data_IF_028411528476
#
_entry.id   IF_028411528476
#
_cell.length_a   1.000
_cell.length_b   1.000
_cell.length_c   1.000
_cell.angle_alpha   90.00
_cell.angle_beta   90.00
_cell.angle_gamma   90.00
#
_symmetry.space_group_name_H-M   'P 1'
#
loop_
_entity.id
_entity.type
_entity.pdbx_description
1 polymer ?
#
# COMPACT_ATOMS: atom_id res chain seq x y z
N UNK A 1 -0.36 -7.14 6.89
CA UNK A 1 0.55 -5.45 7.82
C UNK A 1 -0.22 -4.50 6.56
N UNK A 2 -0.23 -3.33 6.78
CA UNK A 2 -0.55 -2.21 5.53
C UNK A 2 -0.17 -0.85 5.52
N UNK A 3 -0.02 -0.72 4.43
CA UNK A 3 0.92 1.00 4.59
C UNK A 3 -0.32 2.01 3.89
N UNK A 4 0.13 3.66 4.45
CA UNK A 4 -0.13 4.23 3.32
C UNK A 4 0.71 5.74 3.77
N UNK A 5 1.07 5.71 2.25
CA UNK A 5 1.91 7.19 2.05
C UNK A 5 0.62 9.05 2.32
N UNK A 6 0.79 9.33 3.18
CA UNK A 6 0.52 10.48 3.59
C UNK A 6 0.67 11.67 3.10
N UNK A 7 -0.02 12.23 2.54
CA UNK A 7 0.42 13.77 1.40
C UNK A 7 0.44 14.56 2.23
N UNK A 8 1.42 15.70 1.47
CA UNK A 8 1.26 17.12 2.84
C UNK A 8 0.18 17.25 2.85
N UNK A 9 -0.39 17.72 1.38
CA UNK A 9 -1.39 18.41 1.48
C UNK A 9 -2.95 17.81 2.68
N UNK A 10 -2.86 16.64 3.40
CA UNK A 10 -3.64 16.69 4.71
C UNK A 10 -3.03 17.32 5.82
N UNK A 11 -1.92 18.18 5.75
CA UNK A 11 -1.32 18.95 6.46
C UNK A 11 -1.76 20.44 6.65
N UNK A 12 -1.98 20.51 5.14
CA UNK A 12 -2.53 22.50 4.73
C UNK A 12 -3.73 23.06 5.21
N UNK A 13 -4.53 22.30 5.39
CA UNK A 13 -5.71 23.05 6.04
C UNK A 13 -5.95 22.47 7.35
N UNK A 14 -7.26 22.98 8.13
CA UNK A 14 -7.81 22.93 9.30
C UNK A 14 -8.11 21.33 9.57
N UNK A 15 -9.33 21.72 8.38
CA UNK A 15 -10.09 19.85 8.03
C UNK A 15 -9.04 19.47 7.55
N UNK A 16 -8.21 19.16 6.88
CA UNK A 16 -7.32 18.18 6.45
C UNK A 16 -6.84 17.66 7.59
N UNK A 17 -6.28 18.67 8.62
CA UNK A 17 -5.39 17.81 9.99
C UNK A 17 -6.32 17.25 10.67
N UNK A 18 -7.56 17.80 10.98
CA UNK A 18 -8.65 16.82 11.79
C UNK A 18 -8.98 15.53 10.93
N UNK A 19 -9.70 15.90 9.84
CA UNK A 19 -9.57 14.35 8.82
C UNK A 19 -8.27 13.69 9.45
N UNK A 20 -7.35 14.07 9.35
CA UNK A 20 -5.79 12.69 9.50
C UNK A 20 -6.05 12.60 10.43
N UNK A 21 -6.40 13.51 11.76
CA UNK A 21 -6.51 12.92 12.87
C UNK A 21 -7.38 11.66 13.19
N UNK A 22 -8.39 12.19 13.08
CA UNK A 22 -9.77 11.10 13.16
C UNK A 22 -9.44 9.61 12.08
N UNK A 23 -9.05 10.06 11.21
CA UNK A 23 -8.50 8.55 10.68
C UNK A 23 -7.85 7.98 10.70
N UNK A 24 -6.55 8.29 12.06
CA UNK A 24 -5.29 7.68 11.80
C UNK A 24 -6.06 7.03 13.43
N UNK A 25 -6.41 8.21 14.41
CA UNK A 25 -7.47 6.80 15.48
C UNK A 25 -7.77 6.29 15.18
N UNK A 26 -8.76 6.00 14.50
CA UNK A 26 -9.73 5.33 13.73
C UNK A 26 -8.66 4.11 13.37
N UNK A 27 -7.72 3.81 12.55
CA UNK A 27 -7.60 3.08 11.77
C UNK A 27 -6.39 2.48 12.99
N UNK A 28 -5.44 3.00 14.00
CA UNK A 28 -4.90 2.75 14.90
C UNK A 28 -5.10 1.99 15.92
N UNK A 29 -6.33 2.38 16.51
CA UNK A 29 -7.72 1.25 17.49
C UNK A 29 -8.42 0.47 16.69
N UNK A 30 -8.37 0.10 15.35
CA UNK A 30 -8.47 -0.76 14.85
C UNK A 30 -7.95 -1.55 14.56
N UNK A 31 -6.58 -1.68 15.14
CA UNK A 31 -5.16 -2.67 14.69
C UNK A 31 -5.16 -2.79 16.28
N UNK A 32 -5.47 -2.28 17.23
CA UNK A 32 -5.09 -2.52 18.82
C UNK A 32 -4.76 -1.40 19.44
N UNK A 33 -3.94 -0.89 18.55
CA UNK A 33 -2.39 0.14 18.68
C UNK A 33 -1.28 -0.26 18.32
N UNK A 34 -1.50 -1.45 17.13
CA UNK A 34 -0.19 -1.82 16.24
C UNK A 34 0.32 -1.35 15.23
N UNK A 35 0.77 0.18 15.36
CA UNK A 35 0.75 0.93 14.40
C UNK A 35 2.38 2.04 14.39
N UNK A 36 2.22 2.54 13.43
CA UNK A 36 3.54 3.73 13.57
C UNK A 36 3.37 4.53 12.11
N UNK A 37 3.80 5.89 12.80
CA UNK A 37 4.45 6.90 11.87
C UNK A 37 5.47 6.91 11.71
N UNK A 38 6.14 6.37 10.68
CA UNK A 38 7.08 6.88 9.43
C UNK A 38 7.68 8.20 9.21
N UNK A 39 8.62 9.39 9.17
CA UNK A 39 9.23 10.60 8.51
C UNK A 39 10.18 10.27 7.97
N UNK A 40 9.60 9.14 7.25
CA UNK A 40 10.94 8.55 5.99
C UNK A 40 10.66 9.43 4.27
N UNK A 41 9.53 10.25 4.16
CA UNK A 41 9.18 10.44 2.83
C UNK A 41 10.15 11.59 2.53
N UNK A 42 10.85 11.82 1.34
CA UNK A 42 11.52 12.17 1.04
C UNK A 42 11.24 13.81 0.23
N UNK A 43 10.13 14.34 1.10
CA UNK A 43 9.28 15.64 0.91
C UNK A 43 10.63 16.98 0.44
N UNK A 44 11.45 17.03 1.34
CA UNK A 44 12.25 17.99 0.77
C UNK A 44 13.38 18.11 -0.09
N UNK A 45 13.31 16.76 -0.80
CA UNK A 45 14.17 16.69 -1.62
C UNK A 45 14.03 16.84 -2.91
N UNK A 46 14.34 17.66 -3.90
CA UNK A 46 14.37 18.50 -4.84
C UNK A 46 14.44 17.10 -6.30
N UNK A 47 13.51 17.02 -6.59
CA UNK A 47 13.73 15.45 -7.95
C UNK A 47 14.51 15.78 -8.81
N UNK A 48 15.30 15.73 -9.23
CA UNK A 48 15.74 15.95 -11.38
C UNK A 48 14.78 15.40 -11.85
N UNK A 49 14.27 14.13 -11.55
CA UNK A 49 12.81 13.84 -12.52
C UNK A 49 12.17 12.66 -12.25
N UNK A 50 10.86 13.06 -11.76
CA UNK A 50 10.01 12.04 -11.32
C UNK A 50 10.03 10.36 -12.22
N UNK A 51 10.42 10.44 -13.08
CA UNK A 51 10.70 9.34 -13.98
C UNK A 51 11.75 8.51 -13.81
N UNK A 52 12.76 9.39 -12.94
CA UNK A 52 13.76 8.31 -12.51
C UNK A 52 14.40 7.22 -11.91
N UNK A 53 12.99 7.40 -10.97
CA UNK A 53 12.77 6.33 -10.29
C UNK A 53 11.34 5.54 -10.62
N UNK A 54 11.37 4.31 -10.33
CA UNK A 54 10.46 3.04 -10.21
C UNK A 54 8.91 3.10 -9.51
N UNK A 55 9.42 3.65 -8.30
CA UNK A 55 8.31 4.00 -7.11
C UNK A 55 7.06 4.81 -7.60
N UNK A 56 6.11 4.62 -6.89
CA UNK A 56 5.20 5.83 -6.99
C UNK A 56 5.45 7.15 -6.60
N UNK A 57 4.79 8.04 -7.47
CA UNK A 57 5.45 9.33 -6.78
C UNK A 57 4.88 9.90 -5.78
N UNK A 58 3.40 9.39 -5.48
CA UNK A 58 2.96 9.72 -4.07
C UNK A 58 4.48 10.07 -2.92
N UNK A 59 5.53 8.94 -2.88
CA UNK A 59 6.28 9.24 -1.46
C UNK A 59 7.13 11.15 -1.83
N UNK A 60 7.00 11.30 -3.31
CA UNK A 60 7.12 13.16 -3.10
C UNK A 60 6.68 14.18 -2.77
N UNK A 61 5.36 13.55 -2.71
CA UNK A 61 4.25 14.54 -1.95
C UNK A 61 3.98 14.13 -0.61
N UNK A 62 4.59 13.53 0.20
CA UNK A 62 3.88 12.69 1.04
C UNK A 62 5.34 13.09 2.38
N UNK A 63 4.66 13.81 3.51
CA UNK A 63 5.23 13.91 4.81
C UNK A 63 5.16 12.66 5.64
N UNK A 64 4.64 11.77 5.81
CA UNK A 64 4.47 10.87 6.64
C UNK A 64 4.57 9.28 5.91
N UNK A 65 4.73 8.11 6.21
CA UNK A 65 4.59 6.93 5.83
C UNK A 65 3.97 5.96 6.80
N UNK A 66 2.55 5.89 7.07
CA UNK A 66 1.84 5.02 8.24
C UNK A 66 2.07 3.78 8.20
N UNK A 67 2.32 3.03 8.44
CA UNK A 67 2.01 1.51 9.03
C UNK A 67 0.99 0.97 9.72
N UNK A 68 0.52 -0.21 9.66
CA UNK A 68 -0.65 -0.64 10.38
C UNK A 68 -0.30 -2.01 10.55
N UNK A 69 -0.58 -2.83 11.44
CA UNK A 69 0.35 -4.19 11.71
C UNK A 69 -1.32 -5.44 12.69
N UNK A 70 -1.13 -6.35 11.91
CA UNK A 70 -2.06 -7.15 12.58
C UNK A 70 -1.19 -8.48 12.98
N UNK A 71 -1.67 -9.12 14.20
CA UNK A 71 -0.99 -10.23 14.53
C UNK A 71 -1.90 -11.57 15.03
N UNK A 72 -0.95 -12.44 15.10
CA UNK A 72 -2.09 -13.77 14.93
C UNK A 72 -0.56 -14.80 15.78
N UNK A 73 -1.31 -15.98 16.73
CA UNK A 73 -0.68 -16.53 17.35
C UNK A 73 0.18 -17.94 16.38
N UNK A 74 0.87 -18.30 16.49
CA UNK A 74 1.33 -20.03 16.06
C UNK A 74 0.56 -21.18 15.92
N UNK A 75 -0.45 -21.08 16.57
CA UNK A 75 -1.28 -21.61 16.45
C UNK A 75 -2.36 -21.11 16.21
N UNK A 76 -2.66 -20.17 15.54
CA UNK A 76 -3.97 -19.58 15.08
C UNK A 76 -4.99 -20.17 13.65
N UNK A 77 -5.96 -20.31 13.39
CA UNK A 77 -6.30 -21.41 12.59
C UNK A 77 -6.17 -20.63 11.19
N UNK A 78 -6.48 -20.55 10.07
CA UNK A 78 -6.50 -19.89 8.57
C UNK A 78 -7.65 -18.05 8.66
N UNK A 79 -9.07 -19.32 9.07
CA UNK A 79 -10.64 -18.32 9.61
C UNK A 79 -9.75 -17.19 10.41
N UNK A 80 -8.78 -17.42 11.51
CA UNK A 80 -8.36 -16.40 12.58
C UNK A 80 -7.00 -15.42 11.61
N UNK A 81 -6.66 -15.84 10.49
CA UNK A 81 -5.56 -15.34 10.22
C UNK A 81 -5.92 -14.51 9.02
N UNK A 82 -6.94 -14.78 8.40
CA UNK A 82 -7.96 -14.31 7.50
C UNK A 82 -8.71 -12.79 8.22
N UNK A 83 -9.26 -13.36 9.58
CA UNK A 83 -9.95 -12.10 10.22
C UNK A 83 -9.11 -11.07 10.30
N UNK A 84 -7.76 -11.44 10.47
CA UNK A 84 -6.35 -10.40 10.76
C UNK A 84 -6.16 -9.70 9.56
N UNK A 85 -6.02 -10.29 8.16
CA UNK A 85 -5.95 -9.57 6.93
C UNK A 85 -7.23 -8.68 6.75
N UNK A 86 -8.20 -8.90 7.11
CA UNK A 86 -9.43 -8.23 6.92
C UNK A 86 -9.07 -6.95 7.70
N UNK A 87 -9.10 -7.36 9.25
CA UNK A 87 -8.98 -6.26 9.86
C UNK A 87 -8.10 -4.81 9.47
N UNK A 88 -6.84 -5.44 9.18
CA UNK A 88 -5.75 -4.17 8.76
C UNK A 88 -5.98 -3.90 7.58
N UNK A 89 -6.80 -4.57 6.61
CA UNK A 89 -7.27 -3.87 5.32
C UNK A 89 -8.16 -2.97 5.60
N UNK A 90 -9.14 -3.36 6.38
CA UNK A 90 -10.42 -1.93 6.94
C UNK A 90 -9.49 -1.07 8.02
N UNK A 91 -8.67 -1.23 8.31
CA UNK A 91 -7.67 -0.36 8.82
C UNK A 91 -7.31 0.72 7.82
N UNK A 92 -6.44 0.26 6.93
CA UNK A 92 -6.09 0.97 5.88
C UNK A 92 -6.65 1.44 4.80
N UNK A 93 -8.54 0.99 5.05
CA UNK A 93 -9.07 1.99 4.04
C UNK A 93 -9.96 3.22 4.81
N UNK A 94 -9.55 3.06 5.83
CA UNK A 94 -10.08 4.57 6.47
C UNK A 94 -9.14 5.70 6.21
N UNK A 95 -7.54 4.91 6.01
CA UNK A 95 -6.20 6.34 5.20
C UNK A 95 -6.50 6.33 4.56
N UNK A 96 -7.03 5.37 2.99
CA UNK A 96 -7.02 6.02 1.70
C UNK A 96 -7.90 6.25 1.47
N UNK A 97 -8.97 6.20 2.35
CA UNK A 97 -10.53 7.37 2.15
C UNK A 97 -9.87 9.18 2.60
N UNK A 98 -9.18 9.10 3.11
CA UNK A 98 -8.34 10.67 3.19
C UNK A 98 -7.34 11.33 2.18
N UNK A 99 -6.91 10.27 1.57
CA UNK A 99 -5.30 10.35 0.70
C UNK A 99 -5.77 9.78 -0.78
N UNK A 100 -6.61 10.02 -1.23
CA UNK A 100 -7.05 9.64 -2.81
C UNK A 100 -5.95 10.00 -3.26
N UNK A 101 -5.51 9.03 -4.77
CA UNK A 101 -4.70 9.17 -5.30
C UNK A 101 -3.06 9.39 -4.87
N UNK A 102 -2.36 8.74 -3.22
CA UNK A 102 -1.49 8.20 -2.84
C UNK A 102 -1.74 7.14 -3.11
N UNK A 103 -0.49 6.35 -2.25
CA UNK A 103 -0.02 5.23 -2.50
C UNK A 103 0.44 4.31 -1.63
N UNK A 104 0.61 3.44 -1.59
CA UNK A 104 1.37 2.27 -0.12
C UNK A 104 2.82 1.96 -0.59
N UNK A 105 3.24 1.05 0.18
CA UNK A 105 4.86 0.73 -0.15
C UNK A 105 4.62 -0.94 -0.03
N UNK A 106 5.10 -1.30 -1.28
CA UNK A 106 4.80 -2.25 -1.77
C UNK A 106 5.24 -3.64 -0.81
N UNK A 107 6.44 -3.32 -0.37
CA UNK A 107 6.99 -4.54 0.48
C UNK A 107 6.22 -4.39 1.86
N UNK A 108 5.36 -3.92 2.27
CA UNK A 108 4.89 -3.74 3.52
C UNK A 108 3.14 -3.61 3.73
N UNK A 109 3.04 -3.64 2.17
CA UNK A 109 1.32 -3.17 1.70
C UNK A 109 0.23 -4.31 2.13
N UNK A 110 -0.94 -3.53 2.22
CA UNK A 110 -2.06 -4.92 2.09
C UNK A 110 -1.74 -5.98 1.18
N UNK A 111 -2.12 -6.64 1.47
CA UNK A 111 -1.89 -7.83 0.74
C UNK A 111 -3.24 -8.11 -0.31
N UNK A 112 -4.03 -7.13 -0.34
CA UNK A 112 -5.41 -6.63 -0.66
C UNK A 112 -5.50 -5.44 -1.09
N UNK A 113 -4.03 -4.97 -1.13
CA UNK A 113 -4.20 -3.74 -1.93
C UNK A 113 -4.59 -3.11 -3.13
N UNK A 114 -5.92 -2.88 -2.91
CA UNK A 114 -6.87 -1.99 -3.63
C UNK A 114 -5.81 -1.46 -4.99
N UNK A 115 -6.24 -1.38 -6.47
CA UNK A 115 -5.44 -0.58 -7.27
C UNK A 115 -4.25 -0.87 -6.90
N UNK A 116 -3.24 -1.61 -6.92
CA UNK A 116 -2.03 -2.21 -6.45
C UNK A 116 -1.01 -1.29 -7.61
N UNK A 117 -1.66 -1.32 -8.96
CA UNK A 117 -0.66 -0.61 -10.26
C UNK A 117 -0.20 0.85 -9.78
N UNK A 118 -1.30 1.42 -9.45
CA UNK A 118 -1.27 3.27 -9.11
C UNK A 118 -0.44 3.11 -7.74
N UNK A 119 -1.06 2.07 -6.97
CA UNK A 119 -0.44 2.35 -5.07
C UNK A 119 0.65 2.52 -5.13
N UNK A 120 1.43 1.52 -6.06
CA UNK A 120 3.12 0.59 -5.70
C UNK A 120 3.70 1.34 -6.48
N UNK A 121 3.67 1.53 -7.80
CA UNK A 121 4.17 2.38 -9.01
C UNK A 121 3.74 3.47 -9.85
N UNK A 122 2.14 3.55 -9.90
CA UNK A 122 1.72 5.19 -10.31
C UNK A 122 2.37 5.11 -11.49
N UNK A 123 2.33 6.65 -12.02
CA UNK A 123 2.74 6.68 -13.54
C UNK A 123 4.62 5.93 -14.05
N UNK A 124 4.34 5.40 -13.66
CA UNK A 124 5.49 4.20 -14.01
C UNK A 124 5.29 3.16 -14.24
N UNK A 125 3.92 2.44 -13.98
CA UNK A 125 3.69 1.07 -14.19
C UNK A 125 3.98 0.54 -15.67
N UNK A 126 3.20 1.49 -16.77
CA UNK A 126 3.31 1.08 -17.98
C UNK A 126 4.70 0.74 -18.68
N UNK A 127 5.25 1.52 -17.46
CA UNK A 127 7.07 1.48 -18.78
C UNK A 127 8.07 0.42 -17.43
N UNK A 128 7.30 0.24 -16.49
CA UNK A 128 7.70 -1.17 -15.95
C UNK A 128 7.23 -2.95 -16.53
N UNK A 129 5.86 -2.37 -17.08
CA UNK A 129 5.01 -3.47 -17.74
C UNK A 129 6.52 -3.80 -19.03
N UNK A 130 6.63 -2.75 -19.65
CA UNK A 130 7.13 -2.78 -21.11
C UNK A 130 8.67 -2.73 -20.56
N UNK A 131 9.24 -3.04 -19.74
CA UNK A 131 10.74 -3.76 -19.19
C UNK A 131 10.53 -5.26 -19.09
N UNK A 132 9.08 -5.25 -17.67
CA UNK A 132 8.81 -6.63 -17.79
C UNK A 132 8.84 -7.36 -19.24
N UNK A 133 8.09 -6.92 -19.76
CA UNK A 133 7.71 -8.17 -21.16
C UNK A 133 9.37 -8.19 -22.10
N UNK A 134 10.20 -7.45 -21.99
CA UNK A 134 10.65 -7.11 -22.69
C UNK A 134 12.02 -8.13 -22.35
N UNK A 135 12.29 -8.25 -20.85
CA UNK A 135 13.43 -9.12 -19.90
C UNK A 135 12.80 -10.71 -19.58
N UNK A 136 11.31 -10.64 -19.14
CA UNK A 136 10.71 -11.98 -19.06
C UNK A 136 9.30 -12.02 -20.09
N UNK A 137 9.41 -12.17 -21.16
CA UNK A 137 8.36 -12.16 -21.99
C UNK A 137 7.34 -13.84 -22.11
N UNK A 138 8.41 -14.26 -21.30
CA UNK A 138 7.15 -15.48 -21.02
C UNK A 138 6.44 -15.72 -19.61
N UNK A 139 6.69 -14.78 -18.78
CA UNK A 139 6.36 -14.47 -17.66
C UNK A 139 7.25 -15.49 -16.37
N UNK A 140 8.04 -15.97 -16.30
CA UNK A 140 8.57 -16.83 -15.77
C UNK A 140 8.81 -16.26 -13.86
N UNK A 141 9.00 -15.08 -14.25
CA UNK A 141 9.29 -14.53 -12.47
C UNK A 141 7.87 -13.72 -12.42
N UNK A 142 6.47 -14.61 -12.32
CA UNK A 142 5.57 -14.45 -11.74
C UNK A 142 5.45 -14.45 -10.29
N UNK A 143 5.06 -13.10 -9.53
CA UNK A 143 4.75 -13.58 -8.17
C UNK A 143 3.21 -12.18 -7.67
N UNK A 144 2.72 -12.34 -6.25
CA UNK A 144 1.14 -11.75 -6.40
C UNK A 144 1.58 -10.05 -6.14
N UNK A 145 0.62 -9.29 -6.97
CA UNK A 145 0.87 -8.12 -7.38
C UNK A 145 1.88 -7.81 -7.88
N UNK A 146 3.10 -8.23 -8.18
CA UNK A 146 4.24 -7.67 -9.39
C UNK A 146 3.90 -7.23 -10.32
N UNK A 147 4.60 -6.21 -11.00
CA UNK A 147 4.86 -5.99 -11.97
C UNK A 147 4.01 -6.90 -13.39
N UNK A 148 2.93 -6.57 -13.90
CA UNK A 148 2.53 -7.32 -15.01
C UNK A 148 1.86 -8.63 -14.41
N UNK A 149 2.15 -8.78 -13.43
CA UNK A 149 1.03 -9.72 -12.41
C UNK A 149 0.13 -10.72 -13.11
N UNK A 150 -0.04 -12.01 -13.49
CA UNK A 150 -1.19 -12.66 -13.96
C UNK A 150 -2.63 -13.11 -13.82
N UNK A 151 -2.49 -12.35 -12.79
CA UNK A 151 -3.74 -12.04 -11.56
C UNK A 151 -4.62 -13.12 -10.37
N UNK A 152 -5.27 -13.33 -10.02
CA UNK A 152 -5.76 -13.96 -8.64
C UNK A 152 -6.36 -15.21 -8.94
N UNK A 153 -6.37 -15.67 -10.45
CA UNK A 153 -7.11 -16.70 -10.84
C UNK A 153 -6.17 -17.52 -11.21
N UNK A 154 -4.97 -17.31 -11.21
CA UNK A 154 -3.96 -18.26 -11.39
C UNK A 154 -3.79 -19.54 -9.81
N UNK A 155 -3.75 -20.44 -10.63
CA UNK A 155 -3.79 -21.53 -9.65
C UNK A 155 -2.37 -21.15 -8.48
N UNK A 156 -1.31 -20.70 -9.19
CA UNK A 156 -0.27 -20.33 -8.02
C UNK A 156 -0.50 -19.35 -6.66
N UNK A 157 -1.74 -18.59 -6.93
CA UNK A 157 -2.25 -17.97 -6.13
C UNK A 157 -3.66 -18.17 -5.24
N UNK A 158 -3.81 -19.40 -5.38
CA UNK A 158 -5.50 -19.28 -4.51
C UNK A 158 -5.10 -19.48 -2.88
N UNK A 159 -3.81 -19.75 -2.12
CA UNK A 159 -3.56 -19.24 -0.68
C UNK A 159 -4.19 -17.79 -0.59
N UNK A 160 -3.79 -17.27 -0.99
CA UNK A 160 -4.55 -15.60 -1.09
C UNK A 160 -5.86 -15.69 -0.65
N UNK A 161 -6.68 -15.10 0.24
CA UNK A 161 -8.02 -14.91 0.45
C UNK A 161 -8.27 -13.55 -1.11
N UNK A 162 -8.83 -14.14 -1.77
CA UNK A 162 -9.58 -13.00 -2.53
C UNK A 162 -10.60 -12.29 -1.73
N UNK A 163 -10.29 -11.19 -1.86
CA UNK A 163 -10.81 -10.10 -1.46
C UNK A 163 -12.07 -9.63 -2.52
N UNK A 164 -13.41 -10.97 -2.39
CA UNK A 164 -14.41 -10.03 -3.89
C UNK A 164 -14.92 -8.72 -3.97
#
# INVERSE_FOLDING_TARGET
>A
MATRIVPAANFATAEGRSALLGAMLSAFTTVGGAAQIMVTAPYSYNATSPSDVSVTPAWRNALWHTLLVGFWNYDSTADQQAAVYSTVSAAADKLRAITPGSGAYQNEADVSEPDHENSFWGSSYDRLVSIKKKYDPKGLLDCWHCVNWKGASNERYQCYTQSG
#
